data_IF_173275680111
#
_entry.id   IF_173275680111
#
_cell.length_a   1.000
_cell.length_b   1.000
_cell.length_c   1.000
_cell.angle_alpha   90.00
_cell.angle_beta   90.00
_cell.angle_gamma   90.00
#
_symmetry.space_group_name_H-M   'P 1'
#
loop_
_entity.id
_entity.type
_entity.pdbx_description
1 polymer ?
#
# COMPACT_ATOMS: atom_id res chain seq x y z
N UNK A 1 -20.79 -11.99 -10.91
CA UNK A 1 -19.16 -12.03 -10.59
C UNK A 1 -18.38 -13.48 -10.72
N UNK A 2 -17.20 -13.76 -11.07
CA UNK A 2 -16.42 -14.91 -11.63
C UNK A 2 -16.35 -14.79 -9.68
N UNK A 3 -16.84 -16.66 -9.50
CA UNK A 3 -16.03 -17.02 -7.95
C UNK A 3 -14.65 -16.70 -7.67
N UNK A 4 -14.10 -16.71 -8.76
CA UNK A 4 -12.79 -16.67 -8.36
C UNK A 4 -12.18 -15.08 -8.41
N UNK A 5 -13.07 -14.06 -8.99
CA UNK A 5 -12.56 -12.69 -8.44
C UNK A 5 -13.12 -12.33 -7.20
N UNK A 6 -14.04 -12.77 -6.67
CA UNK A 6 -14.67 -12.90 -5.43
C UNK A 6 -13.73 -13.21 -4.35
N UNK A 7 -12.84 -14.58 -4.11
CA UNK A 7 -11.84 -15.15 -3.85
C UNK A 7 -10.57 -14.05 -3.65
N UNK A 8 -9.93 -13.11 -4.76
CA UNK A 8 -9.16 -12.72 -5.27
C UNK A 8 -8.93 -11.83 -3.87
N UNK A 9 -10.71 -11.06 -4.34
CA UNK A 9 -11.15 -9.62 -3.60
C UNK A 9 -10.73 -10.37 -2.24
N UNK A 10 -11.61 -11.12 -1.50
CA UNK A 10 -11.50 -11.55 -0.38
C UNK A 10 -9.88 -12.01 0.68
N UNK A 11 -9.08 -12.34 -0.41
CA UNK A 11 -7.63 -12.42 -0.32
C UNK A 11 -6.80 -10.96 0.01
N UNK A 12 -7.35 -10.03 -0.38
CA UNK A 12 -6.61 -9.03 -0.79
C UNK A 12 -6.89 -8.48 0.26
N UNK A 13 -8.25 -8.08 0.65
CA UNK A 13 -8.54 -7.52 1.99
C UNK A 13 -8.11 -8.05 3.29
N UNK A 14 -8.10 -9.59 3.43
CA UNK A 14 -7.18 -9.89 4.67
C UNK A 14 -6.26 -9.84 4.57
N UNK A 15 -5.08 -9.31 3.65
CA UNK A 15 -3.92 -8.67 3.34
C UNK A 15 -3.40 -7.79 4.10
N UNK A 16 -4.64 -6.74 3.49
CA UNK A 16 -5.05 -5.20 3.68
C UNK A 16 -5.02 -5.59 5.70
N UNK A 17 -5.71 -6.13 6.07
CA UNK A 17 -6.10 -6.17 7.72
C UNK A 17 -4.36 -6.39 8.07
N UNK A 18 -4.10 -7.43 7.69
CA UNK A 18 -2.74 -8.13 8.07
C UNK A 18 -1.74 -6.90 8.61
N UNK A 19 -1.52 -6.06 7.51
CA UNK A 19 -0.58 -4.84 7.13
C UNK A 19 -1.00 -3.86 8.28
N UNK A 20 -2.08 -3.32 8.25
CA UNK A 20 -2.59 -2.14 9.17
C UNK A 20 -2.57 -3.12 10.51
N UNK A 21 -3.29 -4.18 10.88
CA UNK A 21 -2.34 -4.65 12.04
C UNK A 21 -0.76 -4.31 12.95
N UNK A 22 -0.20 -5.30 11.79
CA UNK A 22 1.41 -5.01 12.22
C UNK A 22 1.41 -3.42 12.48
N UNK A 23 0.87 -2.42 11.67
CA UNK A 23 1.37 -0.62 11.46
C UNK A 23 0.37 -0.54 13.09
N UNK A 24 -0.51 -1.11 13.49
CA UNK A 24 -1.43 -0.78 14.76
C UNK A 24 -0.42 -1.23 15.87
N UNK A 25 -0.17 -2.05 15.96
CA UNK A 25 0.70 -2.90 17.24
C UNK A 25 2.10 -2.51 17.10
N UNK A 26 2.80 -1.69 15.96
CA UNK A 26 3.79 -1.18 16.40
C UNK A 26 3.94 0.25 16.47
N UNK A 27 2.97 1.08 16.11
CA UNK A 27 2.12 2.51 16.63
C UNK A 27 2.02 2.54 18.22
N UNK A 28 1.16 1.43 18.44
CA UNK A 28 0.25 1.32 20.23
C UNK A 28 1.76 1.18 21.30
N UNK A 29 2.94 0.18 20.45
CA UNK A 29 3.68 -0.13 21.43
C UNK A 29 5.22 1.25 21.07
N UNK A 30 4.80 1.84 20.59
CA UNK A 30 6.27 2.96 20.01
C UNK A 30 7.08 2.83 19.51
N UNK A 31 7.14 1.27 19.07
CA UNK A 31 8.37 0.85 18.21
C UNK A 31 8.27 1.27 16.51
N UNK A 32 10.12 2.10 16.67
CA UNK A 32 10.22 2.00 14.88
C UNK A 32 9.67 1.11 14.04
N UNK A 33 9.33 1.46 13.02
CA UNK A 33 9.01 1.26 12.32
C UNK A 33 9.65 0.36 11.18
N UNK A 34 10.59 1.44 10.58
CA UNK A 34 11.95 1.27 10.09
C UNK A 34 13.36 1.62 10.81
N UNK A 35 13.90 0.32 9.88
CA UNK A 35 15.50 0.40 10.78
C UNK A 35 16.08 1.45 9.99
N UNK A 36 17.49 1.64 10.48
CA UNK A 36 18.50 2.71 9.65
C UNK A 36 18.96 2.09 8.23
N UNK A 37 18.78 1.21 8.24
CA UNK A 37 19.17 0.39 6.88
C UNK A 37 18.10 -0.95 6.50
N UNK A 38 17.22 -1.12 5.68
CA UNK A 38 16.27 -1.91 4.87
C UNK A 38 16.92 -3.14 3.93
N UNK A 39 17.97 -2.76 3.59
CA UNK A 39 18.86 -3.68 2.81
C UNK A 39 18.84 -4.74 3.25
N UNK A 40 19.23 -6.20 2.16
CA UNK A 40 19.06 -7.35 2.59
C UNK A 40 20.17 -7.66 3.38
N UNK A 41 21.24 -7.23 3.50
CA UNK A 41 22.32 -7.61 4.33
C UNK A 41 22.20 -7.11 6.17
N UNK A 42 21.27 -5.86 5.50
CA UNK A 42 21.22 -5.25 7.66
C UNK A 42 20.56 -6.34 8.13
N UNK A 43 21.35 -6.52 9.65
CA UNK A 43 21.06 -7.11 10.76
C UNK A 43 19.56 -6.78 11.32
N UNK A 44 19.47 -5.18 10.65
CA UNK A 44 18.36 -4.78 11.68
C UNK A 44 17.37 -4.01 10.44
N UNK A 45 16.07 -4.61 9.91
CA UNK A 45 15.93 -4.37 8.17
C UNK A 45 14.50 -3.31 8.72
N UNK A 46 14.27 -3.12 10.05
CA UNK A 46 13.19 -2.61 10.07
C UNK A 46 12.10 -3.67 11.32
N UNK A 47 10.96 -3.29 12.44
CA UNK A 47 10.35 -4.26 12.68
C UNK A 47 9.35 -4.25 11.88
N UNK A 48 8.65 -3.66 11.12
CA UNK A 48 7.30 -3.66 9.84
C UNK A 48 8.29 -4.72 8.91
N UNK A 49 9.03 -4.58 8.38
CA UNK A 49 10.04 -5.51 7.13
C UNK A 49 10.09 -6.91 7.81
N UNK A 50 10.19 -6.86 9.16
CA UNK A 50 10.76 -8.46 9.77
C UNK A 50 8.94 -8.77 10.60
N UNK A 51 8.32 -8.13 10.60
CA UNK A 51 7.24 -8.78 11.02
C UNK A 51 6.62 -9.44 9.96
N UNK A 52 6.46 -8.63 8.85
CA UNK A 52 6.01 -9.10 7.57
C UNK A 52 6.93 -10.05 7.18
N UNK A 53 8.20 -10.86 7.09
CA UNK A 53 8.41 -11.48 7.21
C UNK A 53 8.60 -13.07 7.42
N UNK A 54 8.33 -12.92 8.66
CA UNK A 54 7.86 -13.97 9.51
C UNK A 54 6.46 -14.38 9.16
N UNK A 55 5.73 -13.56 9.02
CA UNK A 55 4.29 -13.45 8.73
C UNK A 55 4.04 -14.36 7.29
N UNK A 56 5.00 -13.81 6.54
CA UNK A 56 5.02 -15.13 5.45
C UNK A 56 5.58 -16.18 5.21
N UNK A 57 6.03 -16.65 6.35
CA UNK A 57 7.07 -18.01 6.27
C UNK A 57 5.88 -18.72 6.73
N UNK A 58 5.00 -17.99 7.85
CA UNK A 58 3.70 -18.96 8.43
C UNK A 58 2.48 -19.23 7.38
N UNK A 59 2.31 -18.08 6.64
CA UNK A 59 1.28 -17.95 5.29
C UNK A 59 1.98 -18.13 4.06
N UNK A 60 2.32 -18.79 3.08
CA UNK A 60 3.23 -19.04 2.09
C UNK A 60 1.58 -18.49 1.21
N UNK A 61 0.72 -18.53 1.23
CA UNK A 61 -0.41 -17.92 0.00
C UNK A 61 -0.22 -16.49 0.51
N UNK A 62 0.22 -15.58 1.86
CA UNK A 62 0.14 -14.72 1.96
C UNK A 62 0.90 -13.30 1.54
N UNK A 63 2.09 -14.37 1.10
CA UNK A 63 3.68 -13.90 0.68
C UNK A 63 3.57 -12.78 -0.75
N UNK A 64 3.14 -13.22 -2.01
CA UNK A 64 3.74 -13.12 -3.22
C UNK A 64 2.54 -11.84 -3.77
N UNK A 65 1.54 -11.89 -2.89
CA UNK A 65 0.51 -10.50 -3.42
C UNK A 65 1.21 -9.34 -2.36
N UNK A 66 1.19 -9.84 -0.79
CA UNK A 66 1.52 -8.75 -0.27
C UNK A 66 2.62 -7.74 -0.12
N UNK A 67 3.97 -8.35 -0.90
CA UNK A 67 4.77 -7.62 -1.79
C UNK A 67 4.53 -6.95 -2.35
N UNK A 68 3.58 -7.25 -3.86
CA UNK A 68 3.28 -6.59 -4.88
C UNK A 68 2.25 -5.61 -4.14
N UNK A 69 1.24 -5.49 -3.30
CA UNK A 69 0.60 -4.84 -2.57
C UNK A 69 1.66 -3.78 -1.63
N UNK A 70 2.63 -3.92 -0.68
CA UNK A 70 3.07 -3.33 -0.49
C UNK A 70 3.96 -1.97 -1.52
N UNK A 71 4.95 -3.09 -2.47
CA UNK A 71 5.48 -2.37 -3.80
C UNK A 71 4.44 -1.38 -4.42
N UNK A 72 3.50 -1.73 -4.59
CA UNK A 72 2.23 -0.89 -4.94
C UNK A 72 1.92 0.37 -3.97
N UNK A 73 1.92 -0.30 -2.68
CA UNK A 73 1.38 1.27 -1.37
C UNK A 73 2.99 1.88 -1.79
N UNK A 74 3.92 1.30 -1.78
CA UNK A 74 5.20 2.10 -2.01
C UNK A 74 5.27 3.22 -3.14
N UNK A 75 5.37 2.31 -4.71
CA UNK A 75 5.04 2.93 -5.37
C UNK A 75 4.15 4.05 -5.29
N UNK A 76 2.76 4.24 -5.06
CA UNK A 76 2.07 5.37 -4.66
C UNK A 76 2.28 6.46 -4.03
N UNK A 77 3.02 5.64 -2.44
CA UNK A 77 3.54 6.75 -1.63
C UNK A 77 4.46 7.26 -2.41
N UNK A 78 5.77 6.65 -2.74
CA UNK A 78 6.60 7.86 -3.32
C UNK A 78 6.09 8.41 -4.69
N UNK A 79 5.07 7.86 -5.42
CA UNK A 79 4.57 8.53 -6.79
C UNK A 79 3.48 9.75 -6.11
N UNK A 80 2.85 10.09 -5.18
CA UNK A 80 1.91 11.04 -4.12
C UNK A 80 2.57 11.57 -3.09
N UNK A 81 3.63 11.09 -2.72
CA UNK A 81 4.20 11.96 -2.30
C UNK A 81 5.66 12.88 -2.88
N UNK A 82 5.37 12.39 -3.89
CA UNK A 82 6.52 13.52 -4.88
C UNK A 82 5.56 14.24 -5.79
N UNK A 83 4.31 13.56 -6.03
CA UNK A 83 3.42 13.86 -6.66
C UNK A 83 2.74 15.22 -7.09
N UNK A 84 3.28 16.31 -6.24
CA UNK A 84 3.14 17.89 -6.15
C UNK A 84 3.41 18.84 -7.52
N UNK A 85 4.21 17.75 -8.51
CA UNK A 85 4.76 18.21 -9.79
C UNK A 85 4.89 16.96 -10.55
N UNK A 86 3.48 16.28 -10.48
CA UNK A 86 3.44 15.54 -11.42
C UNK A 86 2.42 15.44 -12.82
N UNK A 87 3.10 15.93 -14.21
CA UNK A 87 2.80 16.50 -14.87
C UNK A 87 1.86 15.79 -15.56
N UNK A 88 1.25 14.27 -15.32
CA UNK A 88 -0.04 13.04 -15.64
C UNK A 88 -1.07 13.75 -14.62
N UNK A 89 -0.60 14.05 -13.63
CA UNK A 89 -1.81 14.24 -12.44
C UNK A 89 -2.25 16.24 -12.47
N UNK A 90 -1.55 16.62 -13.00
CA UNK A 90 -1.96 17.94 -13.42
C UNK A 90 -2.80 17.95 -14.70
N UNK A 91 -2.14 16.99 -15.47
CA UNK A 91 -3.44 16.89 -17.03
C UNK A 91 -4.84 16.33 -16.71
N UNK A 92 -4.63 15.53 -15.82
CA UNK A 92 -5.55 14.71 -15.08
C UNK A 92 -6.73 15.22 -14.40
N UNK A 93 -5.90 16.35 -13.79
CA UNK A 93 -6.61 17.57 -12.86
C UNK A 93 -7.50 18.34 -14.37
N UNK A 94 -7.02 19.04 -14.68
CA UNK A 94 -6.93 19.43 -16.15
C UNK A 94 -8.15 19.01 -17.14
N UNK A 95 -8.29 17.75 -17.28
CA UNK A 95 -9.25 16.97 -17.91
C UNK A 95 -10.29 16.64 -17.02
N UNK A 96 -10.38 16.51 -15.86
CA UNK A 96 -11.63 17.10 -15.27
C UNK A 96 -12.39 17.76 -14.47
N UNK A 97 -11.35 19.38 -14.99
CA UNK A 97 -12.35 20.34 -14.68
C UNK A 97 -12.75 20.89 -15.40
N UNK A 98 -12.26 20.29 -17.11
CA UNK A 98 -13.08 21.04 -17.85
C UNK A 98 -14.18 20.02 -18.46
N UNK A 99 -14.14 19.35 -17.46
CA UNK A 99 -15.99 18.17 -17.70
C UNK A 99 -16.97 19.05 -16.30
N UNK A 100 -16.32 20.11 -16.01
CA UNK A 100 -17.37 21.22 -15.03
C UNK A 100 -18.83 21.26 -15.93
N UNK A 101 -19.93 20.63 -16.14
CA UNK A 101 -21.35 20.42 -16.46
C UNK A 101 -21.57 21.65 -15.92
N UNK A 102 -22.40 22.75 -16.79
CA UNK A 102 -22.69 23.66 -16.75
C UNK A 102 -24.09 23.42 -16.25
N UNK A 103 -24.50 23.44 -14.99
CA UNK A 103 -25.87 23.11 -14.36
C UNK A 103 -26.16 24.76 -14.44
N UNK A 104 -26.71 24.56 -15.46
CA UNK A 104 -27.86 25.45 -15.89
C UNK A 104 -29.00 24.90 -14.80
N UNK A 105 -29.30 25.99 -13.77
CA UNK A 105 -30.16 26.53 -12.69
C UNK A 105 -31.03 27.02 -13.74
N UNK A 106 -32.43 26.47 -14.29
CA UNK A 106 -33.39 26.36 -14.58
C UNK A 106 -34.18 27.40 -13.56
#
# INVERSE_FOLDING_TARGET
MSTAIQKEIQTNIMYIKCLIDIVLYLGRQGIAFRGHREDETSVNKGNFKQMYEFLSKHNPEFCNDARNLFNALEALYVHFSHSIRNVKLTDLQLKLNSKKTTLLVK
#
